data_IF_935083059263
#
_entry.id   IF_935083059263
#
_cell.length_a   1.000
_cell.length_b   1.000
_cell.length_c   1.000
_cell.angle_alpha   90.00
_cell.angle_beta   90.00
_cell.angle_gamma   90.00
#
_symmetry.space_group_name_H-M   'P 1'
#
loop_
_entity.id
_entity.type
_entity.pdbx_description
1 polymer ?
#
# COMPACT_ATOMS: atom_id res chain seq x y z
N UNK A 1 -0.02 7.51 -19.19
CA UNK A 1 0.01 6.85 -17.77
C UNK A 1 -0.18 5.37 -17.91
N UNK A 2 0.53 4.64 -17.88
CA UNK A 2 0.23 3.16 -18.01
C UNK A 2 -0.46 2.74 -16.40
N UNK A 3 -1.88 1.89 -17.09
CA UNK A 3 -2.01 1.52 -15.56
C UNK A 3 -1.41 0.99 -14.05
N UNK A 4 -1.65 1.15 -13.37
CA UNK A 4 -0.64 0.18 -11.99
C UNK A 4 -1.59 -1.16 -12.19
N UNK A 5 -1.31 -2.05 -12.96
CA UNK A 5 -1.82 -3.18 -12.70
C UNK A 5 -1.76 -4.39 -11.87
N UNK A 6 -2.35 -5.54 -11.58
CA UNK A 6 -2.60 -6.10 -10.36
C UNK A 6 -0.63 -6.58 -10.79
N UNK A 7 -0.25 -7.31 -11.68
CA UNK A 7 1.00 -7.64 -11.88
C UNK A 7 2.31 -6.62 -11.71
N UNK A 8 1.97 -5.53 -11.93
CA UNK A 8 2.82 -4.56 -11.87
C UNK A 8 2.96 -4.01 -10.07
N UNK A 9 2.15 -4.20 -9.48
CA UNK A 9 1.54 -4.35 -7.62
C UNK A 9 2.22 -5.37 -7.31
N UNK A 10 1.91 -6.74 -8.14
CA UNK A 10 2.81 -8.11 -7.49
C UNK A 10 4.63 -7.97 -7.77
N UNK A 11 4.91 -7.31 -8.20
CA UNK A 11 6.34 -6.89 -8.73
C UNK A 11 6.90 -5.85 -7.73
N UNK A 12 5.94 -5.03 -7.46
CA UNK A 12 6.38 -3.66 -6.52
C UNK A 12 6.38 -4.37 -4.98
N UNK A 13 5.71 -5.14 -4.63
CA UNK A 13 5.28 -5.87 -3.49
C UNK A 13 7.00 -7.17 -3.15
N UNK A 14 7.08 -7.42 -4.45
CA UNK A 14 8.71 -8.53 -4.31
C UNK A 14 9.86 -7.48 -4.41
N UNK A 15 9.86 -6.21 -4.91
CA UNK A 15 10.84 -5.63 -4.85
C UNK A 15 11.25 -4.83 -3.82
N UNK A 16 9.85 -4.31 -2.92
CA UNK A 16 10.01 -4.16 -1.12
C UNK A 16 10.36 -5.10 -0.41
N UNK A 17 10.23 -6.67 -0.46
CA UNK A 17 10.81 -7.58 0.06
C UNK A 17 12.10 -7.86 0.28
N UNK A 18 12.99 -7.11 -1.42
CA UNK A 18 13.55 -7.75 -1.35
C UNK A 18 15.08 -6.75 -1.02
N UNK A 19 14.17 -5.98 0.20
CA UNK A 19 15.16 -4.43 0.34
C UNK A 19 15.28 -4.63 2.10
N UNK A 20 16.34 -3.75 2.54
CA UNK A 20 16.01 -3.64 3.84
C UNK A 20 14.65 -2.96 4.64
N UNK A 21 13.88 -2.51 4.09
CA UNK A 21 12.87 -1.68 4.38
C UNK A 21 11.64 -2.57 4.97
N UNK A 22 11.33 -2.26 6.43
CA UNK A 22 10.14 -3.13 6.79
C UNK A 22 8.96 -2.45 6.54
N UNK A 23 7.95 -3.99 6.51
CA UNK A 23 6.23 -3.29 5.98
C UNK A 23 6.21 -3.13 7.90
N UNK A 24 5.35 -2.06 7.85
CA UNK A 24 4.35 -1.31 9.08
C UNK A 24 3.37 -1.02 9.06
N UNK A 25 2.49 -1.02 9.90
CA UNK A 25 1.11 -0.44 10.02
C UNK A 25 1.38 1.13 10.65
N UNK A 26 0.88 1.72 9.76
CA UNK A 26 0.38 3.15 10.82
C UNK A 26 0.39 3.29 12.33
N UNK A 27 -0.05 2.44 12.73
CA UNK A 27 -0.43 2.42 14.17
C UNK A 27 0.90 1.96 14.87
N UNK A 28 1.84 1.21 14.31
CA UNK A 28 3.02 1.07 15.11
C UNK A 28 3.97 1.99 14.68
N UNK A 29 4.07 2.31 13.35
CA UNK A 29 4.73 3.60 13.59
C UNK A 29 4.93 4.69 14.43
N UNK A 30 3.24 5.01 14.19
CA UNK A 30 2.87 6.11 15.52
C UNK A 30 3.76 5.78 17.55
N UNK A 31 4.02 4.78 16.96
CA UNK A 31 4.60 3.89 18.37
C UNK A 31 5.86 4.51 18.06
N UNK A 32 6.57 3.60 17.44
CA UNK A 32 7.66 3.05 17.31
C UNK A 32 8.32 3.55 15.64
N UNK A 33 9.27 4.35 15.77
CA UNK A 33 9.77 5.04 14.53
C UNK A 33 10.59 3.96 13.93
N UNK A 34 10.72 2.83 13.10
CA UNK A 34 11.70 1.85 12.72
C UNK A 34 12.67 2.64 11.50
N UNK A 35 13.75 2.47 11.51
CA UNK A 35 15.12 3.45 10.96
C UNK A 35 14.57 3.24 9.56
N UNK A 36 14.06 1.60 8.43
CA UNK A 36 13.45 1.85 7.17
C UNK A 36 12.28 1.02 7.50
N UNK A 37 11.29 1.80 6.56
CA UNK A 37 10.02 1.28 6.67
C UNK A 37 9.27 1.73 5.76
N UNK A 38 8.04 0.97 5.42
CA UNK A 38 7.02 1.59 4.10
C UNK A 38 5.44 1.12 5.03
N UNK A 39 5.09 2.19 4.26
CA UNK A 39 3.46 2.04 5.32
C UNK A 39 2.58 1.80 3.59
N UNK A 40 2.14 0.47 3.13
CA UNK A 40 1.47 0.22 2.00
C UNK A 40 -0.14 0.59 2.91
N UNK A 41 -0.42 2.14 2.24
CA UNK A 41 -2.17 2.34 2.14
C UNK A 41 -2.93 2.22 1.09
N UNK A 42 -4.07 1.18 1.24
CA UNK A 42 -5.26 1.34 -0.32
C UNK A 42 -6.34 2.36 0.70
N UNK A 43 -6.15 2.94 -0.51
CA UNK A 43 -7.59 4.04 -0.41
C UNK A 43 -8.93 3.13 -0.30
N UNK A 44 -9.41 2.66 0.67
CA UNK A 44 -10.77 1.39 0.66
C UNK A 44 -11.91 2.54 0.75
N UNK A 45 -12.95 2.30 -0.50
CA UNK A 45 -13.89 2.90 -0.19
C UNK A 45 -14.58 2.18 0.76
N UNK A 46 -14.70 2.81 1.82
CA UNK A 46 -15.95 2.12 3.03
C UNK A 46 -17.45 2.20 2.55
N UNK A 47 -17.53 3.19 1.56
CA UNK A 47 -18.85 2.98 0.86
C UNK A 47 -18.70 1.95 -0.39
N UNK A 48 -18.43 0.98 -0.75
CA UNK A 48 -18.72 0.10 -1.63
C UNK A 48 -19.63 0.57 -3.03
N UNK A 49 -21.00 0.93 -2.36
CA UNK A 49 -22.08 1.92 -3.02
C UNK A 49 -21.77 3.21 -4.07
N UNK A 50 -20.62 3.59 -3.47
CA UNK A 50 -20.61 5.13 -4.07
C UNK A 50 -19.65 5.00 -5.10
N UNK A 51 -18.86 3.98 -5.32
CA UNK A 51 -17.78 3.43 -6.29
C UNK A 51 -18.44 3.27 -8.01
N UNK A 52 -19.82 2.52 -7.68
CA UNK A 52 -21.02 2.20 -8.67
C UNK A 52 -21.48 3.45 -9.43
N UNK A 53 -22.06 4.66 -8.84
CA UNK A 53 -22.65 5.65 -9.03
C UNK A 53 -21.64 7.17 -9.88
N UNK A 54 -20.53 6.57 -9.91
CA UNK A 54 -19.73 7.44 -10.54
C UNK A 54 -19.56 6.84 -11.57
N UNK A 55 -19.97 5.81 -11.90
CA UNK A 55 -20.09 4.90 -13.53
C UNK A 55 -21.00 5.50 -14.19
#
# INVERSE_FOLDING_TARGET
MRDFTLSMYGQFLEAITNTEYTATSVCDYLKYVPDRCVILRHDVDRAVKRSLDMA
#
